data_IF_708903271594
#
_entry.id   IF_708903271594
#
_cell.length_a   1.000
_cell.length_b   1.000
_cell.length_c   1.000
_cell.angle_alpha   90.00
_cell.angle_beta   90.00
_cell.angle_gamma   90.00
#
_symmetry.space_group_name_H-M   'P 1'
#
loop_
_entity.id
_entity.type
_entity.pdbx_description
1 polymer ?
#
# COMPACT_ATOMS: atom_id res chain seq x y z
N UNK A 1 31.88 -9.16 16.70
CA UNK A 1 30.52 -9.01 16.98
C UNK A 1 31.01 -7.19 16.89
N UNK A 2 30.29 -5.92 15.70
CA UNK A 2 30.43 -4.96 15.96
C UNK A 2 28.91 -4.32 16.60
N UNK A 3 29.00 -3.78 17.58
CA UNK A 3 27.88 -3.23 18.31
C UNK A 3 26.51 -2.52 17.38
N UNK A 4 25.48 -2.68 18.00
CA UNK A 4 24.57 -2.03 16.93
C UNK A 4 24.42 -0.63 16.89
N UNK A 5 23.94 -0.15 15.59
CA UNK A 5 24.46 1.44 15.34
C UNK A 5 23.38 1.78 16.25
N UNK A 6 23.65 2.97 17.06
CA UNK A 6 22.72 4.00 17.80
C UNK A 6 21.20 4.35 17.41
N UNK A 7 19.93 3.77 17.00
CA UNK A 7 18.73 4.16 16.74
C UNK A 7 18.72 5.94 16.95
N UNK A 8 18.65 6.41 15.78
CA UNK A 8 18.76 7.91 15.56
C UNK A 8 17.44 8.01 16.41
N UNK A 9 17.65 8.64 17.54
CA UNK A 9 16.45 9.54 18.56
C UNK A 9 15.65 10.64 17.41
N UNK A 10 16.22 11.26 16.76
CA UNK A 10 15.58 12.01 15.51
C UNK A 10 13.73 11.53 14.98
N UNK A 11 14.32 10.44 14.69
CA UNK A 11 12.92 9.72 13.91
C UNK A 11 11.68 9.29 15.08
N UNK A 12 12.11 9.33 16.39
CA UNK A 12 11.55 9.23 17.09
C UNK A 12 10.69 10.77 17.47
N UNK A 13 11.70 11.58 17.58
CA UNK A 13 10.86 12.91 17.73
C UNK A 13 9.68 13.53 16.39
N UNK A 14 10.14 12.33 15.75
CA UNK A 14 9.67 13.10 14.08
C UNK A 14 7.94 12.33 14.08
N UNK A 15 8.07 10.98 14.40
CA UNK A 15 6.90 10.51 14.49
C UNK A 15 6.37 11.32 16.10
N UNK A 16 6.90 11.49 16.78
CA UNK A 16 5.73 12.20 18.31
C UNK A 16 5.95 13.55 17.07
N UNK A 17 6.33 14.44 16.60
CA UNK A 17 5.57 15.57 16.14
C UNK A 17 4.46 15.04 15.13
N UNK A 18 4.77 13.95 14.31
CA UNK A 18 3.16 13.85 13.45
C UNK A 18 2.22 13.40 14.18
N UNK A 19 2.22 12.60 15.31
CA UNK A 19 1.16 11.76 16.02
C UNK A 19 0.57 13.36 16.78
N UNK A 20 1.10 14.30 17.13
CA UNK A 20 0.89 15.35 17.53
C UNK A 20 -0.25 16.55 17.05
N UNK A 21 0.60 16.52 15.31
CA UNK A 21 0.19 17.42 14.84
C UNK A 21 -1.87 16.29 14.36
N UNK A 22 -1.43 14.96 13.93
CA UNK A 22 -2.32 14.67 13.60
C UNK A 22 -3.56 14.52 14.92
N UNK A 23 -3.18 14.46 16.16
CA UNK A 23 -3.74 14.54 17.24
C UNK A 23 -4.46 15.66 16.97
N UNK A 24 -3.88 16.84 17.11
CA UNK A 24 -4.56 18.40 17.26
C UNK A 24 -5.68 18.72 16.01
N UNK A 25 -5.23 17.99 14.86
CA UNK A 25 -6.42 17.84 14.01
C UNK A 25 -7.62 17.44 14.31
N UNK A 26 -7.09 15.99 14.89
CA UNK A 26 -8.70 15.00 15.15
C UNK A 26 -9.31 16.08 16.42
N UNK A 27 -8.32 16.59 17.31
CA UNK A 27 -9.35 17.16 18.19
C UNK A 27 -9.83 18.76 17.91
N UNK A 28 -9.37 19.40 16.73
CA UNK A 28 -10.00 20.43 16.15
C UNK A 28 -11.15 20.05 15.42
N UNK A 29 -11.58 18.95 14.75
CA UNK A 29 -12.57 18.22 13.66
C UNK A 29 -13.28 17.68 15.15
N UNK A 30 -13.30 17.06 15.61
CA UNK A 30 -14.37 16.79 17.35
C UNK A 30 -14.48 18.18 17.54
N UNK A 31 -13.87 19.14 17.90
CA UNK A 31 -14.69 19.84 18.52
C UNK A 31 -15.63 20.94 17.15
N UNK A 32 -14.99 20.50 16.10
CA UNK A 32 -16.37 21.22 15.12
C UNK A 32 -17.09 20.39 14.67
N UNK A 33 -17.03 19.12 14.58
CA UNK A 33 -18.15 18.17 14.68
C UNK A 33 -19.23 18.11 15.42
N UNK A 34 -18.88 18.11 16.90
CA UNK A 34 -19.21 17.52 17.94
C UNK A 34 -19.65 18.86 18.97
N UNK A 35 -19.34 20.27 18.32
CA UNK A 35 -20.21 21.36 18.85
C UNK A 35 -21.50 20.99 19.28
N UNK A 36 -22.07 21.76 20.35
CA UNK A 36 -23.27 21.97 20.86
C UNK A 36 -24.20 22.55 19.56
N UNK A 37 -25.25 20.86 18.54
CA UNK A 37 -26.53 21.49 18.00
C UNK A 37 -27.11 22.86 18.40
N UNK A 38 -27.18 23.62 18.02
CA UNK A 38 -28.13 25.48 18.35
C UNK A 38 -29.03 24.51 17.41
N UNK A 39 -30.43 24.53 17.92
CA UNK A 39 -31.72 24.27 17.21
C UNK A 39 -32.04 25.72 16.57
N UNK A 40 -32.13 25.62 15.24
CA UNK A 40 -32.77 26.92 14.51
C UNK A 40 -34.28 26.45 14.51
N UNK A 41 -34.47 27.87 15.17
CA UNK A 41 -36.15 27.73 15.19
C UNK A 41 -36.85 28.87 14.64
N UNK A 42 -37.92 29.00 13.58
CA UNK A 42 -38.94 29.80 12.75
C UNK A 42 -39.04 31.24 14.08
N UNK A 43 -39.18 32.55 13.34
CA UNK A 43 -39.55 33.46 14.39
C UNK A 43 -40.88 33.64 14.80
N UNK A 44 -41.69 33.02 13.64
CA UNK A 44 -42.74 32.75 14.52
C UNK A 44 -43.45 31.56 15.78
N UNK A 45 -42.75 30.42 15.56
CA UNK A 45 -42.50 29.27 16.36
C UNK A 45 -42.04 30.33 18.01
N UNK A 46 -40.58 30.64 17.74
CA UNK A 46 -40.22 31.39 19.18
C UNK A 46 -41.30 32.38 19.25
N UNK A 47 -42.15 33.26 18.70
CA UNK A 47 -43.13 34.16 19.30
C UNK A 47 -43.95 33.33 19.99
N UNK A 48 -44.10 32.30 19.64
CA UNK A 48 -45.49 31.51 20.48
C UNK A 48 -44.92 30.62 21.24
N UNK A 49 -43.72 30.52 21.49
CA UNK A 49 -42.48 29.78 22.79
C UNK A 49 -42.84 30.41 23.78
N UNK A 50 -42.65 32.02 23.75
CA UNK A 50 -42.73 33.21 24.23
C UNK A 50 -44.18 33.50 25.33
N UNK A 51 -44.96 33.18 24.09
CA UNK A 51 -46.30 33.34 24.36
C UNK A 51 -46.95 32.24 25.76
N UNK A 52 -46.04 31.61 25.48
CA UNK A 52 -46.61 29.99 26.44
C UNK A 52 -45.41 30.11 27.67
N UNK A 53 -44.79 30.96 27.99
CA UNK A 53 -43.91 31.39 28.89
C UNK A 53 -43.03 30.24 29.08
N UNK A 54 -42.16 30.02 27.93
CA UNK A 54 -41.50 29.02 28.05
C UNK A 54 -39.91 29.31 27.48
N UNK A 55 -39.80 30.88 27.25
CA UNK A 55 -38.52 31.39 27.29
C UNK A 55 -37.86 31.70 28.71
N UNK A 56 -36.70 31.57 29.15
CA UNK A 56 -35.95 32.12 30.35
C UNK A 56 -35.15 33.39 29.80
N UNK A 57 -34.54 33.10 28.83
CA UNK A 57 -33.51 34.36 28.44
C UNK A 57 -33.26 34.27 27.02
N UNK A 58 -33.39 35.64 26.66
CA UNK A 58 -32.96 35.95 25.23
C UNK A 58 -31.90 36.75 25.31
N UNK A 59 -31.08 36.58 24.64
CA UNK A 59 -29.85 37.60 23.73
C UNK A 59 -30.05 38.04 22.60
N UNK A 60 -30.44 39.30 22.36
CA UNK A 60 -30.68 39.92 21.33
C UNK A 60 -28.91 39.97 20.60
N UNK A 61 -29.03 39.82 19.43
CA UNK A 61 -27.22 40.10 18.61
C UNK A 61 -27.33 40.67 17.25
N UNK A 62 -27.77 41.73 17.30
CA UNK A 62 -28.48 42.31 15.64
C UNK A 62 -29.66 41.50 15.49
N UNK A 63 -29.24 41.20 14.34
CA UNK A 63 -30.35 40.09 13.58
C UNK A 63 -30.87 38.73 13.79
N UNK A 64 -29.34 38.46 14.69
CA UNK A 64 -29.57 37.03 15.38
C UNK A 64 -30.14 37.10 16.88
N UNK A 65 -31.20 36.67 17.53
CA UNK A 65 -31.90 36.13 18.39
C UNK A 65 -31.54 34.28 19.10
N UNK A 66 -30.64 34.75 20.08
CA UNK A 66 -30.37 33.51 21.01
C UNK A 66 -31.27 33.29 22.04
N UNK A 67 -32.02 32.00 22.88
CA UNK A 67 -32.62 32.13 23.69
C UNK A 67 -32.73 30.52 24.63
N UNK A 68 -32.74 31.17 25.49
CA UNK A 68 -32.54 29.09 26.80
C UNK A 68 -34.27 29.07 26.81
N UNK A 69 -34.66 27.58 26.54
CA UNK A 69 -36.30 27.70 26.84
C UNK A 69 -35.97 27.02 28.55
N UNK A 70 -37.34 27.37 28.96
CA UNK A 70 -37.80 27.14 30.39
C UNK A 70 -38.44 25.52 29.88
N UNK A 71 -37.99 24.42 30.85
CA UNK A 71 -38.38 22.84 30.36
C UNK A 71 -39.26 22.88 31.47
N UNK A 72 -40.50 22.39 30.95
CA UNK A 72 -41.30 21.76 31.79
C UNK A 72 -41.05 20.66 32.41
N UNK A 73 -40.86 20.41 34.09
CA UNK A 73 -40.81 18.80 34.66
C UNK A 73 -42.09 18.64 34.72
N UNK A 74 -42.30 17.19 33.47
CA UNK A 74 -42.69 16.46 34.29
C UNK A 74 -43.48 15.49 32.39
N UNK A 75 -42.89 14.25 32.53
CA UNK A 75 -43.45 13.47 31.74
C UNK A 75 -42.98 12.99 30.16
N UNK A 76 -42.60 11.81 29.40
CA UNK A 76 -42.30 10.90 29.53
C UNK A 76 -41.70 10.08 28.70
N UNK A 77 -40.72 9.20 28.19
CA UNK A 77 -40.44 8.44 27.66
C UNK A 77 -40.81 8.06 25.90
N UNK A 78 -39.75 8.00 25.54
CA UNK A 78 -39.38 7.13 24.64
C UNK A 78 -37.99 7.19 23.45
N UNK A 79 -37.09 6.31 23.90
CA UNK A 79 -35.81 6.44 23.10
C UNK A 79 -34.14 6.18 23.73
N UNK A 80 -33.87 5.01 23.85
CA UNK A 80 -33.03 4.77 24.97
C UNK A 80 -31.27 5.68 24.34
N UNK A 81 -30.39 6.27 25.71
CA UNK A 81 -29.55 6.87 25.10
C UNK A 81 -28.89 8.01 26.52
N UNK A 82 -28.03 7.14 27.67
CA UNK A 82 -27.45 7.88 28.20
C UNK A 82 -27.68 8.64 29.43
N UNK A 83 -27.52 8.84 30.66
CA UNK A 83 -28.11 9.94 31.62
C UNK A 83 -26.78 11.48 31.34
N UNK A 84 -26.93 12.02 30.57
CA UNK A 84 -26.30 13.41 30.84
C UNK A 84 -26.51 14.04 31.87
N UNK A 85 -25.53 13.98 32.16
CA UNK A 85 -25.23 15.24 34.13
C UNK A 85 -25.37 16.65 33.29
N UNK A 86 -26.25 17.32 32.70
CA UNK A 86 -26.44 18.94 33.36
C UNK A 86 -27.63 19.32 32.79
N UNK A 87 -28.45 19.79 34.03
CA UNK A 87 -29.51 20.48 34.05
C UNK A 87 -29.20 21.81 33.46
N UNK A 88 -30.10 22.28 32.59
CA UNK A 88 -30.47 23.29 31.73
C UNK A 88 -29.85 23.49 30.69
N UNK A 89 -31.17 23.82 29.78
CA UNK A 89 -31.41 24.89 28.18
C UNK A 89 -30.99 23.83 27.24
N UNK A 90 -32.23 23.66 26.82
CA UNK A 90 -31.82 23.58 24.58
C UNK A 90 -32.17 25.47 24.50
N UNK A 91 -30.68 25.45 23.92
CA UNK A 91 -30.59 26.40 22.83
C UNK A 91 -31.55 26.92 21.67
N UNK A 92 -31.42 28.28 21.39
CA UNK A 92 -32.63 28.13 20.15
C UNK A 92 -31.95 29.31 19.32
N UNK A 93 -31.62 29.57 17.84
CA UNK A 93 -31.40 30.45 17.17
C UNK A 93 -32.40 31.04 16.58
N UNK A 94 -32.64 32.16 16.42
CA UNK A 94 -33.38 32.45 15.65
C UNK A 94 -33.07 33.98 14.44
N UNK A 95 -33.94 34.38 13.91
CA UNK A 95 -33.38 35.17 13.04
C UNK A 95 -34.70 36.54 12.85
N UNK A 96 -34.61 37.67 13.68
CA UNK A 96 -35.26 38.36 13.77
C UNK A 96 -35.83 39.06 12.26
N UNK A 97 -37.37 39.24 11.71
CA UNK A 97 -37.54 39.67 10.32
C UNK A 97 -37.07 41.03 10.23
N UNK A 98 -36.41 41.56 9.23
CA UNK A 98 -36.23 42.95 9.39
C UNK A 98 -37.32 44.12 9.25
N UNK A 99 -38.81 43.89 9.88
CA UNK A 99 -39.68 44.44 9.69
C UNK A 99 -39.99 44.49 11.29
N UNK A 100 -39.78 46.37 11.72
CA UNK A 100 -39.82 46.47 13.30
C UNK A 100 -40.90 45.81 13.33
N UNK A 101 -41.13 44.90 14.89
CA UNK A 101 -42.24 44.26 15.37
C UNK A 101 -42.38 45.16 16.42
N UNK A 102 -43.42 45.70 17.12
CA UNK A 102 -43.44 46.83 17.84
C UNK A 102 -44.19 46.02 18.97
N UNK A 103 -44.88 44.67 19.06
CA UNK A 103 -45.35 43.57 20.13
C UNK A 103 -44.19 43.31 20.46
N UNK A 104 -43.22 43.05 20.42
CA UNK A 104 -42.25 41.71 20.84
C UNK A 104 -41.22 42.78 21.88
N UNK A 105 -41.15 43.57 22.50
CA UNK A 105 -40.76 44.13 23.45
C UNK A 105 -41.49 44.25 24.60
N UNK A 106 -42.78 44.70 24.46
CA UNK A 106 -43.95 44.39 25.06
C UNK A 106 -44.30 43.23 25.77
N UNK A 107 -44.15 41.97 24.89
CA UNK A 107 -44.48 40.97 25.49
C UNK A 107 -42.99 40.17 26.24
N UNK A 108 -41.95 40.68 25.81
CA UNK A 108 -41.24 40.12 26.06
C UNK A 108 -40.81 40.35 28.04
N UNK A 109 -41.37 41.40 27.84
CA UNK A 109 -41.84 42.49 29.33
C UNK A 109 -42.71 42.02 30.12
N UNK A 110 -43.34 41.54 29.70
CA UNK A 110 -44.82 40.95 29.84
C UNK A 110 -44.47 39.31 31.08
N UNK A 111 -43.51 38.91 30.09
CA UNK A 111 -43.54 37.33 30.50
C UNK A 111 -41.67 37.52 31.48
N UNK A 112 -41.95 38.78 31.32
CA UNK A 112 -40.63 38.45 32.43
C UNK A 112 -39.18 38.25 32.23
N UNK A 113 -38.88 37.78 30.45
CA UNK A 113 -37.84 37.29 29.63
C UNK A 113 -36.25 38.21 30.29
N UNK A 114 -35.48 37.71 30.77
CA UNK A 114 -34.15 38.40 30.74
C UNK A 114 -33.83 38.48 29.15
N UNK A 115 -33.80 40.03 29.26
CA UNK A 115 -33.21 40.52 27.97
C UNK A 115 -31.87 40.81 28.10
N UNK A 116 -30.85 40.04 27.02
CA UNK A 116 -29.32 40.56 27.17
C UNK A 116 -28.93 41.36 25.84
N UNK A 117 -28.16 42.55 25.91
CA UNK A 117 -27.89 42.92 24.69
C UNK A 117 -26.53 42.38 24.56
N UNK A 118 -26.16 41.51 23.51
CA UNK A 118 -24.48 40.78 23.23
C UNK A 118 -23.66 41.36 22.46
N UNK A 119 -23.19 42.57 22.24
CA UNK A 119 -22.37 43.01 21.38
C UNK A 119 -21.30 42.13 21.13
N UNK A 120 -21.40 41.34 20.12
CA UNK A 120 -20.30 40.91 19.56
C UNK A 120 -19.77 40.91 18.24
N UNK A 121 -18.56 41.39 18.17
CA UNK A 121 -17.78 41.64 17.44
C UNK A 121 -16.22 40.56 17.38
N UNK A 122 -16.12 39.60 17.74
CA UNK A 122 -15.25 39.28 17.23
C UNK A 122 -14.63 39.41 16.16
N UNK A 123 -13.64 39.95 15.91
CA UNK A 123 -13.19 40.98 15.26
C UNK A 123 -12.89 39.87 13.81
N UNK A 124 -14.00 40.28 12.89
CA UNK A 124 -13.18 39.53 11.44
C UNK A 124 -12.21 38.51 11.25
N UNK A 125 -10.89 40.07 11.16
CA UNK A 125 -9.97 39.37 10.98
C UNK A 125 -9.14 38.45 11.54
N UNK A 126 -9.79 38.14 13.28
CA UNK A 126 -9.27 37.21 14.12
C UNK A 126 -10.26 35.82 14.52
N UNK A 127 -11.63 35.53 13.42
CA UNK A 127 -12.17 34.43 12.52
C UNK A 127 -11.24 34.03 11.63
N UNK A 128 -10.62 34.94 10.68
CA UNK A 128 -9.82 34.71 9.24
C UNK A 128 -8.55 33.97 10.24
N UNK A 129 -7.59 34.30 10.56
CA UNK A 129 -7.02 33.63 11.56
C UNK A 129 -6.80 32.87 11.84
N UNK A 130 -8.09 32.75 13.02
CA UNK A 130 -8.51 31.37 13.18
C UNK A 130 -8.60 30.05 12.46
N UNK A 131 -9.21 30.91 11.09
CA UNK A 131 -9.80 29.60 9.71
C UNK A 131 -7.98 29.46 9.19
N UNK A 132 -7.18 29.94 9.16
CA UNK A 132 -5.85 30.05 8.08
C UNK A 132 -4.98 29.34 8.59
N UNK A 133 -5.02 29.58 10.17
CA UNK A 133 -3.67 29.04 11.15
C UNK A 133 -3.39 27.84 10.82
N UNK A 134 -4.82 26.51 10.98
CA UNK A 134 -4.32 25.16 11.05
C UNK A 134 -4.14 25.11 9.56
N UNK A 135 -4.25 25.70 8.61
CA UNK A 135 -4.26 25.12 7.27
C UNK A 135 -2.49 25.39 6.96
N UNK A 136 -1.98 27.01 7.59
CA UNK A 136 -0.54 27.57 7.01
C UNK A 136 0.61 26.45 7.81
N UNK A 137 0.18 26.10 9.36
CA UNK A 137 0.63 24.83 10.32
C UNK A 137 0.76 24.17 9.52
N UNK A 138 -0.47 23.09 7.83
CA UNK A 138 -0.13 21.80 7.71
C UNK A 138 0.61 22.12 6.56
N UNK A 139 0.46 23.27 5.80
CA UNK A 139 1.53 23.27 4.71
C UNK A 139 2.50 23.70 4.71
N UNK A 140 2.96 24.29 5.92
CA UNK A 140 4.21 25.04 6.14
C UNK A 140 5.09 23.69 6.83
N UNK A 141 4.38 22.58 7.91
CA UNK A 141 4.98 21.38 7.99
C UNK A 141 5.45 20.41 6.88
N UNK A 142 4.54 20.39 5.92
CA UNK A 142 4.47 20.04 4.75
C UNK A 142 5.87 20.63 3.79
N UNK A 143 5.78 21.53 4.22
CA UNK A 143 6.90 22.02 2.79
C UNK A 143 8.12 21.84 3.19
N UNK A 144 8.33 21.95 5.28
CA UNK A 144 9.62 21.99 5.84
C UNK A 144 9.95 19.91 5.98
N UNK A 145 8.77 19.40 6.03
CA UNK A 145 9.29 17.85 5.67
C UNK A 145 9.90 17.69 4.05
N UNK A 146 8.99 18.38 3.02
CA UNK A 146 9.33 18.41 1.70
C UNK A 146 10.45 18.73 1.58
N UNK A 147 11.05 19.87 2.05
CA UNK A 147 12.32 20.57 1.84
C UNK A 147 13.24 19.61 2.22
N UNK A 148 13.34 18.68 3.75
CA UNK A 148 14.14 17.74 4.51
C UNK A 148 14.12 16.34 3.64
N UNK A 149 13.10 16.12 3.12
CA UNK A 149 12.86 14.99 2.76
C UNK A 149 14.06 14.84 1.53
N UNK A 150 13.26 15.90 0.55
CA UNK A 150 14.75 16.25 -0.43
C UNK A 150 16.15 16.30 -0.28
N UNK A 151 16.65 16.64 0.71
CA UNK A 151 17.98 16.04 1.56
C UNK A 151 18.22 14.30 1.30
N UNK A 152 17.06 14.16 2.03
CA UNK A 152 17.30 12.50 2.52
C UNK A 152 16.98 11.69 1.14
N UNK A 153 16.37 12.46 0.43
CA UNK A 153 16.26 11.71 -1.70
C UNK A 153 17.36 11.27 -2.19
N UNK A 154 18.59 12.15 -1.84
CA UNK A 154 19.80 12.71 -2.59
C UNK A 154 20.68 11.66 -2.06
N UNK A 155 20.12 11.65 -0.86
CA UNK A 155 21.66 10.12 0.12
C UNK A 155 20.92 9.30 0.63
N UNK A 156 20.09 8.43 0.77
CA UNK A 156 19.86 7.50 1.68
C UNK A 156 18.31 6.74 1.92
N UNK A 157 18.27 5.59 1.61
CA UNK A 157 16.85 4.80 1.18
C UNK A 157 15.44 5.07 1.77
N UNK A 158 14.61 6.21 1.10
CA UNK A 158 13.47 6.44 1.50
C UNK A 158 11.94 5.34 1.63
N UNK A 159 11.62 5.56 1.88
CA UNK A 159 9.95 4.82 2.53
C UNK A 159 9.44 4.24 1.02
N UNK A 160 9.63 4.74 -0.01
CA UNK A 160 9.39 3.71 -1.16
C UNK A 160 10.51 2.80 -2.07
N UNK A 161 11.30 2.60 -1.33
CA UNK A 161 11.91 1.30 -1.19
C UNK A 161 11.41 -0.02 -1.47
N UNK A 162 10.28 -0.40 -0.95
CA UNK A 162 9.69 -1.74 -1.27
C UNK A 162 9.83 -2.26 -2.47
N UNK A 163 10.65 -1.74 -3.33
CA UNK A 163 11.02 -2.32 -4.76
C UNK A 163 12.51 -2.91 -4.75
N UNK A 164 13.42 -2.56 -3.85
CA UNK A 164 14.69 -2.45 -3.76
C UNK A 164 15.52 -3.41 -2.50
N UNK A 165 14.53 -3.90 -1.84
CA UNK A 165 15.05 -5.14 -0.83
C UNK A 165 15.22 -6.58 -1.60
N UNK A 166 15.87 -6.57 -2.73
CA UNK A 166 16.28 -8.12 -3.18
C UNK A 166 17.87 -8.26 -3.00
N UNK A 167 18.32 -7.88 -1.95
CA UNK A 167 19.88 -8.68 -1.94
C UNK A 167 19.30 -10.09 -1.59
N UNK A 168 20.01 -10.71 -2.44
CA UNK A 168 19.54 -12.52 -2.21
C UNK A 168 18.66 -13.21 -2.08
N UNK A 169 17.83 -12.43 -2.94
CA UNK A 169 16.88 -13.74 -3.58
C UNK A 169 17.56 -14.87 -5.05
N UNK A 170 18.14 -14.61 -5.56
CA UNK A 170 19.18 -15.83 -6.24
C UNK A 170 20.59 -16.26 -5.28
N UNK A 171 20.84 -17.37 -5.03
CA UNK A 171 21.72 -17.87 -4.50
C UNK A 171 22.49 -18.13 -5.20
N UNK A 172 23.44 -17.51 -5.34
CA UNK A 172 24.68 -18.33 -5.95
C UNK A 172 25.39 -19.18 -5.09
N UNK A 173 24.73 -20.29 -5.18
CA UNK A 173 25.32 -21.28 -3.83
C UNK A 173 27.15 -21.99 -5.06
N UNK A 174 27.73 -22.07 -4.39
CA UNK A 174 28.94 -23.14 -4.58
C UNK A 174 28.60 -24.18 -4.77
N UNK A 175 28.13 -24.83 -5.43
CA UNK A 175 27.33 -26.33 -6.33
C UNK A 175 28.53 -27.03 -6.16
N UNK A 176 28.97 -27.51 -4.73
CA UNK A 176 29.64 -28.97 -4.04
C UNK A 176 28.71 -30.14 -4.69
N UNK A 177 27.87 -30.46 -5.42
CA UNK A 177 27.06 -31.04 -5.42
C UNK A 177 27.68 -31.61 -7.11
N UNK A 178 28.18 -32.94 -7.77
CA UNK A 178 28.31 -33.48 -8.78
C UNK A 178 27.40 -34.64 -9.21
N UNK A 179 27.98 -35.03 -10.40
CA UNK A 179 27.11 -36.35 -11.16
C UNK A 179 27.28 -37.37 -10.52
N UNK A 180 28.16 -38.10 -9.54
CA UNK A 180 28.97 -38.63 -8.36
C UNK A 180 27.87 -38.66 -7.22
N UNK A 181 27.17 -37.84 -7.05
CA UNK A 181 26.01 -37.57 -5.56
C UNK A 181 24.76 -38.24 -5.85
N UNK A 182 24.45 -38.18 -7.48
CA UNK A 182 23.45 -38.48 -8.39
C UNK A 182 23.28 -39.64 -8.36
N UNK A 183 22.23 -40.96 -7.69
CA UNK A 183 22.67 -42.34 -8.53
C UNK A 183 21.40 -42.37 -9.43
N UNK A 184 22.16 -43.04 -10.14
CA UNK A 184 21.47 -43.51 -11.33
C UNK A 184 20.56 -42.57 -12.68
N UNK A 185 19.87 -42.62 -13.31
CA UNK A 185 19.38 -41.87 -14.14
C UNK A 185 20.34 -41.72 -15.20
N UNK A 186 21.02 -42.37 -15.64
CA UNK A 186 22.26 -42.38 -16.59
C UNK A 186 21.78 -41.93 -17.99
N UNK A 187 20.82 -42.16 -18.54
CA UNK A 187 20.16 -41.65 -19.65
C UNK A 187 19.79 -40.06 -19.68
N UNK A 188 19.25 -39.58 -18.50
CA UNK A 188 19.50 -38.32 -17.61
C UNK A 188 20.74 -37.13 -17.83
N UNK A 189 21.30 -38.23 -17.27
CA UNK A 189 23.28 -37.61 -17.15
C UNK A 189 23.72 -37.40 -18.41
N UNK A 190 23.50 -38.38 -19.79
CA UNK A 190 23.92 -38.46 -20.71
C UNK A 190 23.46 -37.26 -21.56
N UNK A 191 22.65 -36.86 -21.31
CA UNK A 191 22.15 -35.74 -22.41
C UNK A 191 22.41 -34.63 -21.76
N UNK A 192 22.42 -34.45 -20.44
CA UNK A 192 22.97 -33.12 -19.37
C UNK A 192 24.49 -33.12 -19.44
N UNK A 193 25.28 -33.97 -20.83
CA UNK A 193 27.10 -34.08 -20.84
C UNK A 193 27.34 -32.93 -21.86
N UNK A 194 26.73 -33.01 -22.82
CA UNK A 194 26.76 -32.35 -23.98
C UNK A 194 26.18 -30.85 -23.36
N UNK A 195 25.03 -30.40 -22.71
CA UNK A 195 24.99 -29.25 -21.75
C UNK A 195 26.32 -28.42 -21.05
N UNK A 196 26.64 -29.64 -20.51
CA UNK A 196 28.18 -29.36 -19.43
C UNK A 196 29.14 -28.94 -20.27
N UNK A 197 29.15 -30.02 -21.28
CA UNK A 197 30.43 -29.34 -22.46
C UNK A 197 30.37 -27.88 -23.10
N UNK A 198 29.44 -27.55 -23.32
CA UNK A 198 28.71 -26.43 -23.86
C UNK A 198 29.27 -25.20 -23.00
N UNK A 199 28.66 -25.64 -21.58
CA UNK A 199 29.23 -24.04 -20.84
C UNK A 199 30.72 -24.14 -20.14
N UNK A 200 31.78 -25.37 -20.21
CA UNK A 200 32.95 -25.45 -20.00
C UNK A 200 33.92 -24.76 -21.28
N UNK A 201 33.03 -25.36 -22.77
CA UNK A 201 33.82 -24.98 -23.87
C UNK A 201 32.94 -24.46 -24.91
N UNK A 202 32.29 -22.97 -24.23
CA UNK A 202 31.44 -22.26 -25.32
C UNK A 202 32.21 -21.97 -26.71
N UNK A 203 33.46 -21.68 -26.60
CA UNK A 203 33.78 -20.98 -27.94
C UNK A 203 33.96 -21.89 -28.70
N UNK A 204 34.21 -23.23 -28.46
CA UNK A 204 34.60 -24.59 -28.73
C UNK A 204 32.89 -24.83 -30.43
N UNK A 205 31.87 -24.58 -29.50
CA UNK A 205 30.49 -24.66 -30.04
C UNK A 205 30.13 -23.44 -31.02
N UNK A 206 30.62 -22.81 -30.47
CA UNK A 206 30.57 -21.45 -31.35
C UNK A 206 31.18 -21.43 -32.86
N UNK A 207 32.48 -22.00 -32.74
CA UNK A 207 32.95 -22.29 -33.49
C UNK A 207 32.71 -23.24 -34.94
N UNK A 208 32.39 -24.06 -34.52
CA UNK A 208 31.59 -24.91 -34.93
C UNK A 208 30.15 -24.78 -35.66
N UNK A 209 29.52 -23.67 -35.60
CA UNK A 209 28.28 -22.61 -35.90
C UNK A 209 27.32 -23.84 -35.21
N UNK A 210 27.58 -24.41 -33.96
CA UNK A 210 26.31 -25.21 -33.51
C UNK A 210 25.85 -24.18 -32.33
N UNK A 211 24.34 -24.14 -32.81
CA UNK A 211 23.11 -23.37 -31.20
C UNK A 211 23.45 -24.16 -30.30
N UNK A 212 23.69 -23.49 -29.44
CA UNK A 212 23.32 -24.29 -27.70
C UNK A 212 21.96 -24.23 -27.56
N UNK A 213 21.56 -25.20 -26.89
CA UNK A 213 19.88 -25.18 -26.45
C UNK A 213 19.60 -24.24 -25.20
N UNK A 214 19.04 -23.23 -25.67
CA UNK A 214 18.44 -22.05 -24.77
C UNK A 214 18.23 -22.51 -23.41
N UNK A 215 17.61 -23.56 -23.51
CA UNK A 215 16.57 -24.18 -22.07
C UNK A 215 16.62 -26.08 -22.27
N UNK A 216 16.05 -26.04 -20.81
CA UNK A 216 15.66 -27.80 -20.69
C UNK A 216 14.79 -27.59 -19.69
N UNK A 217 13.68 -28.69 -20.17
CA UNK A 217 12.92 -28.84 -19.04
C UNK A 217 12.43 -30.52 -18.53
N UNK A 218 12.97 -30.48 -17.57
CA UNK A 218 12.58 -31.56 -16.55
C UNK A 218 11.38 -31.98 -16.34
N UNK A 219 11.36 -32.48 -16.32
CA UNK A 219 9.32 -33.27 -16.08
C UNK A 219 9.88 -34.62 -15.25
N UNK A 220 8.74 -35.25 -14.64
CA UNK A 220 8.65 -36.13 -14.04
C UNK A 220 7.89 -36.12 -12.41
N UNK A 221 7.68 -37.22 -11.98
CA UNK A 221 6.95 -37.40 -10.41
C UNK A 221 7.73 -36.47 -9.57
N UNK A 222 7.30 -35.68 -8.25
CA UNK A 222 7.99 -35.33 -7.35
C UNK A 222 8.68 -36.10 -6.82
N UNK A 223 10.15 -35.78 -6.13
CA UNK A 223 11.16 -36.15 -5.36
C UNK A 223 11.77 -37.37 -6.25
N UNK A 224 11.71 -37.23 -7.41
CA UNK A 224 12.72 -37.96 -8.65
C UNK A 224 14.04 -37.17 -8.77
N UNK A 225 14.73 -36.02 -7.89
CA UNK A 225 15.91 -35.51 -7.95
C UNK A 225 16.18 -34.43 -8.79
N UNK A 226 14.68 -33.97 -9.61
CA UNK A 226 14.97 -33.09 -10.63
C UNK A 226 16.39 -31.72 -10.13
N UNK A 227 15.56 -31.41 -8.69
CA UNK A 227 16.45 -29.72 -8.40
C UNK A 227 17.99 -30.49 -8.17
N UNK A 228 18.49 -31.46 -7.51
CA UNK A 228 19.63 -32.73 -7.39
C UNK A 228 20.19 -32.64 -8.56
N UNK A 229 19.73 -32.71 -9.65
CA UNK A 229 20.08 -33.07 -10.84
C UNK A 229 20.66 -31.54 -11.77
N UNK A 230 19.63 -30.63 -11.46
CA UNK A 230 20.28 -29.54 -12.02
C UNK A 230 21.90 -29.15 -11.05
N UNK A 231 21.48 -28.99 -10.17
CA UNK A 231 22.71 -28.83 -9.33
C UNK A 231 24.20 -29.54 -9.69
N UNK A 232 24.01 -30.56 -9.68
CA UNK A 232 24.63 -31.45 -10.14
C UNK A 232 25.43 -31.49 -11.71
N UNK A 233 25.11 -30.62 -12.60
CA UNK A 233 24.84 -30.23 -13.92
C UNK A 233 25.55 -28.94 -13.95
N UNK A 234 25.17 -27.82 -12.93
CA UNK A 234 26.40 -26.57 -12.66
C UNK A 234 27.66 -26.96 -11.62
N UNK A 235 27.65 -27.86 -11.31
CA UNK A 235 28.73 -28.23 -10.19
C UNK A 235 29.53 -29.17 -10.74
N UNK A 236 29.12 -29.73 -12.11
CA UNK A 236 30.21 -30.54 -12.91
C UNK A 236 30.65 -29.78 -13.87
N UNK A 237 29.74 -28.70 -14.49
CA UNK A 237 30.19 -27.71 -15.49
C UNK A 237 31.37 -26.30 -14.64
N UNK A 238 31.32 -26.10 -13.52
CA UNK A 238 31.98 -25.37 -12.51
C UNK A 238 31.09 -23.79 -12.60
N UNK A 239 30.46 -23.83 -13.15
CA UNK A 239 29.36 -22.48 -13.51
C UNK A 239 28.44 -22.02 -12.31
N UNK A 240 28.61 -20.67 -12.09
CA UNK A 240 27.61 -20.12 -11.15
C UNK A 240 25.87 -21.13 -11.73
N UNK A 241 25.23 -21.15 -10.33
CA UNK A 241 23.90 -22.04 -9.99
C UNK A 241 23.17 -20.06 -9.80
N UNK A 242 21.75 -20.15 -10.50
CA UNK A 242 21.16 -19.25 -10.03
C UNK A 242 19.43 -20.25 -10.23
N UNK A 243 18.87 -20.05 -8.83
CA UNK A 243 17.36 -20.72 -8.64
C UNK A 243 16.53 -20.11 -8.36
N UNK A 244 15.49 -20.29 -8.45
CA UNK A 244 14.12 -19.76 -7.83
C UNK A 244 13.32 -20.58 -8.26
N UNK A 245 12.37 -20.80 -7.14
CA UNK A 245 10.69 -21.26 -7.36
C UNK A 245 10.05 -20.26 -8.12
N UNK A 246 9.18 -21.25 -9.00
CA UNK A 246 7.99 -20.54 -10.11
C UNK A 246 6.83 -20.02 -9.37
N UNK A 247 6.66 -20.20 -7.71
CA UNK A 247 5.76 -19.55 -6.69
C UNK A 247 6.11 -18.73 -6.59
N UNK A 248 7.60 -18.04 -6.90
CA UNK A 248 7.86 -16.99 -6.17
C UNK A 248 7.95 -15.88 -6.97
N UNK A 249 7.47 -16.02 -8.04
CA UNK A 249 7.10 -15.16 -8.97
C UNK A 249 5.44 -14.45 -9.21
N UNK A 250 4.52 -15.36 -8.63
CA UNK A 250 2.96 -15.45 -8.51
C UNK A 250 3.16 -14.15 -6.75
N UNK A 251 3.00 -12.95 -7.45
CA UNK A 251 2.28 -12.30 -6.16
C UNK A 251 1.43 -11.00 -6.34
N UNK A 252 1.04 -10.90 -4.96
CA UNK A 252 -0.60 -10.11 -5.05
C UNK A 252 0.00 -8.31 -5.77
N UNK A 253 0.86 -8.20 -6.21
CA UNK A 253 1.37 -6.60 -6.60
C UNK A 253 1.20 -7.39 -8.24
N UNK A 254 0.79 -6.31 -9.06
CA UNK A 254 1.12 -6.97 -10.72
C UNK A 254 2.90 -6.14 -11.21
N UNK A 255 3.10 -7.11 -11.83
CA UNK A 255 4.35 -6.41 -12.25
C UNK A 255 5.50 -7.06 -11.42
N UNK A 256 5.17 -7.08 -10.06
CA UNK A 256 7.04 -7.70 -10.00
C UNK A 256 7.42 -9.09 -10.11
N UNK A 257 6.39 -9.98 -10.18
CA UNK A 257 6.77 -11.15 -10.79
C UNK A 257 7.81 -10.89 -11.92
N UNK A 258 6.94 -10.43 -12.90
CA UNK A 258 7.82 -9.68 -14.23
C UNK A 258 9.49 -9.35 -13.95
N UNK A 259 9.33 -8.01 -13.12
CA UNK A 259 10.87 -7.38 -12.30
C UNK A 259 12.01 -8.47 -11.67
N UNK A 260 11.41 -9.52 -11.31
CA UNK A 260 12.27 -10.79 -10.98
C UNK A 260 12.90 -11.25 -11.65
N UNK A 261 11.72 -11.96 -12.95
CA UNK A 261 12.39 -12.45 -14.01
C UNK A 261 13.78 -11.43 -14.97
N UNK A 262 12.98 -10.20 -15.43
CA UNK A 262 14.47 -9.66 -15.52
C UNK A 262 15.28 -8.98 -15.08
N UNK A 263 15.40 -9.32 -13.82
CA UNK A 263 16.72 -9.05 -12.35
C UNK A 263 17.26 -10.21 -12.33
N UNK A 264 16.73 -11.54 -12.47
CA UNK A 264 17.35 -12.77 -12.43
C UNK A 264 18.60 -12.89 -13.88
N UNK A 265 17.75 -13.28 -14.96
CA UNK A 265 18.63 -13.23 -16.47
C UNK A 265 19.39 -11.93 -16.49
N UNK A 266 19.49 -10.98 -16.37
CA UNK A 266 20.62 -9.64 -16.13
C UNK A 266 21.62 -10.29 -15.36
N UNK A 267 21.74 -10.72 -13.78
CA UNK A 267 22.67 -10.92 -13.54
C UNK A 267 23.23 -12.22 -13.89
N UNK A 268 22.02 -13.52 -14.24
CA UNK A 268 23.45 -14.31 -14.76
C UNK A 268 23.52 -14.33 -16.08
N UNK A 269 22.96 -12.99 -16.88
CA UNK A 269 24.17 -12.96 -18.42
C UNK A 269 25.43 -12.16 -18.01
N UNK A 270 25.36 -11.69 -16.55
CA UNK A 270 27.21 -10.86 -15.99
C UNK A 270 27.73 -12.20 -15.48
N UNK A 271 27.04 -13.04 -15.00
CA UNK A 271 27.96 -14.51 -14.38
C UNK A 271 28.02 -15.58 -15.69
N UNK A 272 27.90 -14.83 -16.78
CA UNK A 272 28.06 -16.07 -17.67
C UNK A 272 29.55 -16.76 -18.00
N UNK A 273 29.55 -17.91 -18.34
CA UNK A 273 28.74 -18.59 -18.73
C UNK A 273 28.57 -19.60 -17.35
N UNK A 274 26.55 -19.38 -17.33
CA UNK A 274 25.75 -19.87 -15.86
C UNK A 274 24.48 -20.32 -16.53
N UNK A 275 23.81 -21.14 -15.18
CA UNK A 275 22.93 -21.68 -15.70
C UNK A 275 21.75 -21.17 -14.66
N UNK A 276 20.62 -20.38 -14.96
CA UNK A 276 19.57 -20.39 -14.54
C UNK A 276 18.27 -21.77 -14.34
N UNK A 277 18.11 -21.60 -13.12
CA UNK A 277 17.12 -23.16 -12.72
C UNK A 277 16.23 -22.37 -11.81
N UNK A 278 14.66 -22.72 -13.07
CA UNK A 278 13.38 -22.45 -12.07
C UNK A 278 12.26 -23.63 -11.91
N UNK A 279 12.29 -24.03 -10.68
CA UNK A 279 11.80 -25.05 -9.78
C UNK A 279 10.33 -25.11 -9.84
N UNK A 280 9.18 -25.93 -10.04
CA UNK A 280 8.06 -25.68 -10.13
C UNK A 280 7.24 -24.89 -11.00
N UNK A 281 7.99 -24.63 -12.63
CA UNK A 281 7.48 -23.55 -13.34
C UNK A 281 5.99 -23.75 -14.13
N UNK A 282 5.42 -24.72 -13.42
CA UNK A 282 4.07 -25.14 -13.32
C UNK A 282 3.21 -23.72 -12.47
N UNK A 283 3.83 -22.95 -11.65
CA UNK A 283 3.39 -21.91 -10.65
C UNK A 283 2.82 -20.83 -11.97
N UNK A 284 3.64 -21.11 -13.05
CA UNK A 284 3.27 -19.44 -13.87
C UNK A 284 3.40 -20.11 -15.32
N UNK A 285 3.63 -21.29 -15.70
CA UNK A 285 3.51 -21.54 -17.17
C UNK A 285 2.18 -22.11 -17.40
N UNK A 286 0.88 -21.84 -16.36
CA UNK A 286 0.16 -23.03 -16.62
C UNK A 286 -0.87 -22.47 -17.87
N UNK A 287 -1.21 -22.91 -18.55
CA UNK A 287 -2.22 -22.74 -19.76
C UNK A 287 -3.15 -21.98 -19.19
N UNK A 288 -4.36 -21.45 -19.92
CA UNK A 288 -5.31 -20.42 -19.49
C UNK A 288 -6.41 -21.44 -19.88
N UNK A 289 -7.55 -21.57 -18.34
CA UNK A 289 -9.03 -21.82 -18.38
C UNK A 289 -9.44 -20.36 -18.65
N UNK A 290 -10.98 -20.65 -18.95
CA UNK A 290 -11.70 -19.98 -19.81
C UNK A 290 -12.42 -19.42 -18.27
N UNK A 291 -11.88 -18.82 -17.48
CA UNK A 291 -12.34 -18.19 -16.30
C UNK A 291 -11.89 -16.80 -15.87
N UNK A 292 -13.70 -16.30 -16.24
CA UNK A 292 -13.92 -14.95 -15.75
C UNK A 292 -13.21 -14.39 -14.21
N UNK A 293 -11.84 -13.94 -14.20
CA UNK A 293 -11.06 -13.05 -13.10
C UNK A 293 -9.65 -12.74 -13.34
N UNK A 294 -9.73 -11.39 -12.90
CA UNK A 294 -8.34 -10.97 -12.88
C UNK A 294 -7.28 -11.15 -11.88
N UNK A 295 -7.15 -12.39 -11.89
CA UNK A 295 -6.00 -13.01 -11.37
C UNK A 295 -4.74 -13.53 -12.08
N UNK A 296 -5.31 -13.70 -13.28
CA UNK A 296 -4.32 -14.44 -14.58
C UNK A 296 -3.30 -13.56 -14.93
N UNK A 297 -3.75 -11.72 -14.65
CA UNK A 297 -2.86 -11.02 -15.69
C UNK A 297 -1.29 -10.80 -14.90
N UNK A 298 -1.30 -11.36 -13.65
CA UNK A 298 0.53 -11.21 -13.34
C UNK A 298 1.06 -12.37 -13.61
N UNK A 299 0.49 -13.30 -13.80
CA UNK A 299 1.26 -14.96 -14.19
C UNK A 299 1.49 -14.56 -15.65
N UNK A 300 0.70 -14.27 -15.95
CA UNK A 300 0.67 -14.31 -17.90
C UNK A 300 1.76 -13.13 -18.65
N UNK A 301 1.41 -12.14 -17.57
CA UNK A 301 2.69 -10.92 -17.73
C UNK A 301 3.87 -11.64 -17.60
N UNK A 302 4.49 -12.48 -16.32
CA UNK A 302 5.74 -12.98 -16.28
C UNK A 302 5.99 -13.95 -16.62
N UNK A 303 4.81 -14.90 -17.28
CA UNK A 303 5.44 -15.86 -18.64
C UNK A 303 5.61 -15.47 -19.90
N UNK A 304 5.82 -14.32 -19.84
CA UNK A 304 5.64 -13.52 -21.84
C UNK A 304 6.75 -13.07 -21.15
N UNK A 305 7.51 -12.26 -20.25
CA UNK A 305 8.69 -12.12 -19.82
C UNK A 305 9.86 -12.76 -19.63
N UNK A 306 9.42 -14.12 -18.89
CA UNK A 306 10.30 -15.00 -19.31
C UNK A 306 10.63 -15.32 -20.79
N UNK A 307 9.32 -15.72 -21.52
CA UNK A 307 9.58 -15.94 -22.48
C UNK A 307 10.14 -14.95 -23.78
N UNK A 308 9.68 -13.70 -23.72
CA UNK A 308 10.65 -12.39 -24.40
C UNK A 308 12.13 -12.28 -23.75
N UNK A 309 12.41 -13.06 -23.08
CA UNK A 309 13.89 -13.31 -22.32
C UNK A 309 14.94 -14.37 -22.96
N UNK A 310 13.72 -15.61 -23.05
CA UNK A 310 14.63 -16.41 -23.61
C UNK A 310 14.50 -16.60 -25.26
N UNK A 311 13.67 -15.72 -25.65
CA UNK A 311 14.13 -15.39 -27.43
C UNK A 311 14.91 -14.67 -27.55
N UNK A 312 15.17 -13.61 -26.51
CA UNK A 312 16.27 -12.34 -26.68
C UNK A 312 17.73 -12.73 -26.54
N UNK A 313 17.87 -14.12 -26.25
CA UNK A 313 19.06 -14.95 -25.85
C UNK A 313 20.33 -14.46 -27.10
N UNK A 314 21.21 -13.93 -27.36
CA UNK A 314 21.97 -14.09 -28.41
C UNK A 314 22.77 -15.04 -28.20
N UNK A 315 23.25 -15.51 -29.64
CA UNK A 315 24.29 -17.48 -29.21
C UNK A 315 25.50 -16.87 -28.33
N UNK A 316 26.16 -15.48 -28.37
CA UNK A 316 26.67 -14.92 -27.47
C UNK A 316 26.67 -14.61 -26.01
N UNK A 317 25.76 -15.02 -25.60
CA UNK A 317 25.40 -15.35 -24.03
C UNK A 317 25.05 -16.32 -24.02
N UNK A 318 26.59 -17.37 -23.05
CA UNK A 318 26.62 -18.07 -22.40
C UNK A 318 25.52 -18.97 -21.43
N UNK A 319 24.37 -18.67 -21.64
CA UNK A 319 22.80 -19.13 -20.19
C UNK A 319 22.25 -20.41 -20.84
N UNK A 320 22.08 -21.01 -19.54
CA UNK A 320 21.06 -22.43 -20.25
C UNK A 320 20.10 -21.84 -19.38
N UNK A 321 18.97 -22.37 -19.50
CA UNK A 321 17.41 -22.17 -18.62
C UNK A 321 16.87 -23.67 -18.58
N UNK A 322 17.13 -24.22 -17.63
CA UNK A 322 16.69 -25.07 -16.60
C UNK A 322 15.32 -25.30 -16.01
N UNK A 323 14.48 -25.80 -16.52
CA UNK A 323 12.92 -25.74 -15.64
C UNK A 323 12.75 -27.09 -15.22
N UNK A 324 11.92 -27.25 -13.77
CA UNK A 324 11.65 -28.54 -13.62
C UNK A 324 10.00 -28.55 -13.14
N UNK A 325 9.13 -29.56 -13.36
CA UNK A 325 7.84 -29.62 -13.03
C UNK A 325 7.57 -30.70 -12.93
N UNK A 326 6.27 -31.57 -11.99
CA UNK A 326 5.68 -32.14 -11.87
C UNK A 326 4.56 -32.58 -12.44
N UNK A 327 4.08 -31.61 -13.56
CA UNK A 327 2.76 -31.64 -14.07
C UNK A 327 3.37 -30.99 -15.63
N UNK A 328 3.90 -31.87 -16.33
CA UNK A 328 3.78 -31.17 -17.84
C UNK A 328 2.26 -30.85 -19.00
N UNK A 329 1.61 -31.58 -18.17
CA UNK A 329 0.08 -31.33 -18.94
C UNK A 329 -0.40 -30.26 -19.04
N UNK A 330 -0.06 -29.53 -17.37
CA UNK A 330 -0.89 -27.99 -17.46
C UNK A 330 -0.16 -27.26 -18.15
N UNK A 331 0.98 -27.11 -18.73
CA UNK A 331 1.97 -26.12 -19.27
C UNK A 331 1.71 -25.61 -20.22
N UNK A 332 1.91 -24.18 -20.90
CA UNK A 332 1.57 -23.68 -21.87
C UNK A 332 2.34 -24.19 -23.08
N UNK A 333 1.16 -24.68 -24.03
CA UNK A 333 2.59 -25.01 -25.29
C UNK A 333 3.53 -24.25 -25.47
N UNK A 334 3.21 -23.16 -25.57
CA UNK A 334 4.77 -21.65 -25.71
C UNK A 334 6.10 -21.88 -25.05
N UNK A 335 5.86 -22.12 -24.09
CA UNK A 335 7.36 -22.68 -22.93
C UNK A 335 7.70 -24.59 -23.68
N UNK A 336 7.20 -25.30 -24.45
CA UNK A 336 7.20 -26.17 -25.18
C UNK A 336 7.75 -26.18 -26.09
N UNK A 337 7.47 -25.12 -27.25
CA UNK A 337 7.73 -25.18 -28.42
C UNK A 337 9.48 -24.92 -28.54
N UNK A 338 10.21 -25.47 -29.89
CA UNK A 338 11.37 -25.55 -30.22
C UNK A 338 11.52 -23.88 -30.48
N UNK A 339 12.41 -23.41 -29.67
CA UNK A 339 13.37 -22.39 -29.97
C UNK A 339 12.67 -21.09 -28.74
#
# INVERSE_FOLDING_TARGET
MPPPAPKSSQSEWLNLLLFMTISLLILYWFNFFFGPQIREIPYSEFKQEVRQDRVAKVSLRGDELTGELRVPAEGGASGQGKPDRSGFSSRFKTVLPAIDDPELLPLLEEKKVVIQAASTSVSWWLQLLAGIVPWLLIFGFFYFISRRMQERLAGGPGIFGFGKSKAHLYSEKDTKVTFAEVAGLDNAKADLRDIIAFLREPDRFRDLGAEPPRGMLMMGPPGTGKTLLARATAGEAQVPFFSISGSEFVEMFVGVGAARVRDLFENAKKSAPAIIFIDEIDAVGRSRGAGLGGGNDEREQTLNQILSLMDGFSPEESVVVMAATNRPDVLDPALLRPG
#
